data_IF_308269413032
#
_entry.id   IF_308269413032
#
_cell.length_a   1.000
_cell.length_b   1.000
_cell.length_c   1.000
_cell.angle_alpha   90.00
_cell.angle_beta   90.00
_cell.angle_gamma   90.00
#
_symmetry.space_group_name_H-M   'P 1'
#
loop_
_entity.id
_entity.type
_entity.pdbx_description
1 polymer ?
#
# COMPACT_ATOMS: atom_id res chain seq x y z
N UNK A 1 4.67 -10.55 36.22
CA UNK A 1 3.72 -10.45 36.19
C UNK A 1 3.06 -9.00 36.29
N UNK A 2 2.13 -8.77 35.13
CA UNK A 2 1.48 -7.74 35.46
C UNK A 2 0.67 -7.42 36.42
N UNK A 3 0.61 -6.35 37.77
CA UNK A 3 -0.47 -5.66 38.47
C UNK A 3 -1.32 -5.92 37.92
N UNK A 4 -2.36 -6.08 38.55
CA UNK A 4 -3.75 -6.72 38.38
C UNK A 4 -4.71 -5.54 38.05
N UNK A 5 -4.45 -4.02 38.93
CA UNK A 5 -5.11 -2.45 38.65
C UNK A 5 -4.49 -2.30 36.97
N UNK A 6 -3.43 -2.37 36.15
CA UNK A 6 -2.96 -2.09 35.24
C UNK A 6 -3.66 -3.11 34.36
N UNK A 7 -3.48 -4.32 34.41
CA UNK A 7 -4.13 -5.29 33.40
C UNK A 7 -5.44 -4.98 33.26
N UNK A 8 -6.28 -4.92 34.18
CA UNK A 8 -7.45 -4.55 34.05
C UNK A 8 -7.71 -2.90 33.51
N UNK A 9 -7.04 -2.21 33.71
CA UNK A 9 -7.14 -0.59 32.91
C UNK A 9 -6.71 -1.06 31.09
N UNK A 10 -5.82 -1.67 30.84
CA UNK A 10 -5.48 -2.18 29.60
C UNK A 10 -6.68 -2.99 28.66
N UNK A 11 -7.18 -4.06 29.65
CA UNK A 11 -8.38 -4.44 28.89
C UNK A 11 -9.83 -3.49 28.46
N UNK A 12 -9.51 -2.67 29.51
CA UNK A 12 -10.63 -1.53 29.20
C UNK A 12 -10.25 -0.69 28.49
N UNK A 13 -9.25 0.24 28.28
CA UNK A 13 -8.49 0.63 26.99
C UNK A 13 -8.28 0.00 25.42
N UNK A 14 -8.09 -1.27 25.37
CA UNK A 14 -8.42 -2.14 24.28
C UNK A 14 -9.87 -2.34 23.68
N UNK A 15 -10.64 -2.71 24.66
CA UNK A 15 -12.19 -2.55 24.61
C UNK A 15 -12.72 -1.49 23.98
N UNK A 16 -12.55 -0.27 24.37
CA UNK A 16 -12.67 0.55 23.53
C UNK A 16 -12.29 1.51 22.53
N UNK A 17 -10.59 0.77 22.61
CA UNK A 17 -9.66 1.30 21.19
C UNK A 17 -10.74 0.77 19.84
N UNK A 18 -10.68 -0.86 19.98
CA UNK A 18 -10.95 -1.53 19.08
C UNK A 18 -12.43 -1.59 18.87
N UNK A 19 -13.13 -1.01 19.83
CA UNK A 19 -14.86 -0.55 19.50
C UNK A 19 -14.49 0.52 18.44
N UNK A 20 -13.92 1.93 18.94
CA UNK A 20 -13.80 2.91 18.11
C UNK A 20 -12.63 2.77 16.35
N UNK A 21 -11.98 1.49 16.59
CA UNK A 21 -11.36 1.32 15.25
C UNK A 21 -12.31 0.33 14.29
N UNK A 22 -12.82 -0.27 14.70
CA UNK A 22 -13.89 -1.32 13.94
C UNK A 22 -14.31 -0.76 12.95
N UNK A 23 -14.82 0.45 12.80
CA UNK A 23 -16.07 1.18 11.52
C UNK A 23 -14.63 1.15 10.48
N UNK A 24 -13.45 1.76 11.39
CA UNK A 24 -12.57 2.51 10.16
C UNK A 24 -11.69 1.58 9.93
N UNK A 25 -11.37 0.38 10.80
CA UNK A 25 -10.66 -1.05 10.11
C UNK A 25 -11.35 -1.16 9.26
N UNK A 26 -12.91 -2.01 9.50
CA UNK A 26 -13.90 -2.20 8.41
C UNK A 26 -13.85 -2.10 7.00
N UNK A 27 -13.53 -0.33 6.87
CA UNK A 27 -13.79 -0.22 5.56
C UNK A 27 -12.33 0.48 4.78
N UNK A 28 -11.41 0.16 5.60
CA UNK A 28 -10.09 -0.05 5.38
C UNK A 28 -9.60 -1.60 4.88
N UNK A 29 -10.19 -2.50 5.13
CA UNK A 29 -10.14 -4.18 5.14
C UNK A 29 -10.67 -4.40 3.90
N UNK A 30 -12.51 -3.78 3.76
CA UNK A 30 -12.78 -3.93 2.32
C UNK A 30 -12.41 -3.38 1.37
N UNK A 31 -11.85 -1.90 1.33
CA UNK A 31 -11.47 -1.60 0.38
C UNK A 31 -10.01 -1.86 -0.15
N UNK A 32 -9.40 -2.46 1.17
CA UNK A 32 -7.95 -3.49 1.04
C UNK A 32 -8.41 -5.10 0.24
N UNK A 33 -9.58 -5.44 0.21
CA UNK A 33 -9.70 -7.01 -0.35
C UNK A 33 -9.74 -6.61 -1.87
N UNK A 34 -10.76 -5.12 -1.84
CA UNK A 34 -11.29 -4.78 -3.20
C UNK A 34 -9.55 -4.87 -4.13
N UNK A 35 -8.80 -4.45 -3.48
CA UNK A 35 -7.69 -4.03 -4.23
C UNK A 35 -6.71 -5.46 -4.55
N UNK A 36 -7.17 -6.00 -3.88
CA UNK A 36 -6.20 -7.63 -3.56
C UNK A 36 -6.22 -8.49 -5.37
N UNK A 37 -7.97 -7.98 -5.88
CA UNK A 37 -8.58 -8.48 -6.83
C UNK A 37 -7.67 -8.31 -8.17
N UNK A 38 -7.31 -6.80 -8.04
CA UNK A 38 -6.67 -5.75 -9.36
C UNK A 38 -5.51 -6.52 -9.72
N UNK A 39 -4.50 -7.54 -9.54
CA UNK A 39 -3.70 -8.12 -10.20
C UNK A 39 -4.59 -9.36 -11.10
N UNK A 40 -5.68 -9.92 -10.11
CA UNK A 40 -6.49 -11.17 -10.81
C UNK A 40 -7.10 -10.45 -12.40
N UNK A 41 -7.62 -9.24 -11.76
CA UNK A 41 -8.74 -8.66 -13.55
C UNK A 41 -7.65 -7.64 -14.15
N UNK A 42 -6.02 -7.67 -14.00
CA UNK A 42 -5.35 -6.99 -14.75
C UNK A 42 -4.70 -8.52 -15.58
N UNK A 43 -4.91 -10.13 -14.87
CA UNK A 43 -3.81 -11.11 -15.46
C UNK A 43 -5.37 -11.47 -16.86
N UNK A 44 -6.35 -11.53 -16.42
CA UNK A 44 -7.52 -11.65 -17.35
C UNK A 44 -7.42 -11.22 -18.38
N UNK A 45 -6.73 -9.69 -19.02
CA UNK A 45 -6.48 -8.85 -19.74
C UNK A 45 -5.60 -9.56 -20.72
N UNK A 46 -5.22 -10.85 -20.81
CA UNK A 46 -4.61 -11.42 -21.71
C UNK A 46 -2.92 -11.02 -21.72
N UNK A 47 -2.56 -11.90 -22.58
CA UNK A 47 -0.58 -11.35 -22.51
C UNK A 47 -0.74 -9.59 -22.79
N UNK A 48 0.29 -9.48 -21.95
CA UNK A 48 0.22 -7.76 -22.39
C UNK A 48 1.10 -7.58 -24.08
N UNK A 49 -0.05 -7.13 -24.78
CA UNK A 49 0.12 -6.98 -26.15
C UNK A 49 1.81 -5.63 -26.35
N UNK A 50 2.97 -6.68 -26.95
CA UNK A 50 3.94 -5.66 -26.26
C UNK A 50 4.05 -4.73 -27.82
N UNK A 51 3.78 -3.33 -27.33
CA UNK A 51 3.86 -2.34 -27.99
C UNK A 51 5.34 -1.92 -28.38
N UNK A 52 5.06 -1.58 -29.69
CA UNK A 52 6.60 -1.23 -30.33
C UNK A 52 7.42 -0.39 -29.59
N UNK A 53 8.13 -0.59 -28.99
CA UNK A 53 8.98 0.42 -28.41
C UNK A 53 9.43 1.91 -29.11
N UNK A 54 9.59 1.52 -30.42
CA UNK A 54 9.21 2.83 -31.39
C UNK A 54 8.16 3.69 -31.08
N UNK A 55 7.50 3.18 -31.51
CA UNK A 55 5.93 3.80 -31.45
C UNK A 55 5.61 4.52 -30.00
N UNK A 56 5.97 3.49 -28.88
CA UNK A 56 5.84 4.23 -27.26
C UNK A 56 6.39 5.77 -27.01
N UNK A 57 7.87 5.68 -27.72
CA UNK A 57 9.15 6.83 -28.23
C UNK A 57 8.40 7.49 -28.77
N UNK A 58 8.07 7.61 -29.86
CA UNK A 58 7.39 8.88 -30.79
C UNK A 58 5.95 9.07 -30.30
N UNK A 59 5.37 8.66 -29.47
CA UNK A 59 3.95 8.63 -28.91
C UNK A 59 4.76 9.67 -27.72
N UNK A 60 5.47 9.40 -26.77
CA UNK A 60 6.00 10.42 -25.75
C UNK A 60 6.75 11.60 -26.00
N UNK A 61 7.18 11.33 -27.55
CA UNK A 61 8.55 12.51 -27.43
C UNK A 61 6.99 13.99 -28.14
N UNK A 62 5.76 13.73 -28.93
CA UNK A 62 5.13 14.24 -29.16
C UNK A 62 4.03 14.51 -27.78
N UNK A 63 4.00 13.64 -26.80
CA UNK A 63 3.08 14.24 -25.56
C UNK A 63 3.61 15.09 -24.64
N UNK A 64 5.18 14.91 -24.50
CA UNK A 64 5.46 14.99 -23.29
C UNK A 64 7.21 15.87 -23.79
N UNK A 65 7.44 16.45 -24.68
CA UNK A 65 8.38 17.24 -25.30
C UNK A 65 9.17 18.01 -24.23
N UNK A 66 8.90 18.10 -22.78
CA UNK A 66 9.66 18.85 -21.97
C UNK A 66 9.78 18.10 -20.86
N UNK A 67 9.92 16.44 -21.01
CA UNK A 67 10.08 15.58 -20.16
C UNK A 67 10.03 15.58 -18.86
N UNK A 68 8.57 15.79 -18.25
CA UNK A 68 8.01 16.21 -16.95
C UNK A 68 7.38 15.17 -16.81
N UNK A 69 6.95 13.86 -17.31
CA UNK A 69 6.71 12.22 -16.63
C UNK A 69 7.64 12.05 -15.96
N UNK A 70 7.01 12.01 -15.16
CA UNK A 70 7.99 10.81 -13.83
C UNK A 70 7.97 9.74 -13.71
N UNK A 71 6.82 8.89 -14.34
CA UNK A 71 6.34 7.55 -14.45
C UNK A 71 5.43 7.07 -15.70
N UNK A 72 5.76 6.33 -16.79
CA UNK A 72 5.26 5.54 -18.09
C UNK A 72 5.06 4.17 -17.58
N UNK A 73 3.61 3.70 -18.14
CA UNK A 73 3.07 2.55 -17.51
C UNK A 73 2.50 2.06 -19.38
N UNK A 74 2.74 1.25 -19.58
CA UNK A 74 1.66 1.04 -20.90
C UNK A 74 0.65 -0.16 -20.81
N UNK A 75 -0.56 0.00 -21.34
CA UNK A 75 -1.63 -0.75 -20.82
C UNK A 75 -1.49 -2.15 -21.55
N UNK A 76 -2.04 -2.94 -20.70
CA UNK A 76 -2.41 -4.39 -21.25
C UNK A 76 -2.27 -4.92 -22.76
N UNK A 77 -3.59 -4.05 -23.64
CA UNK A 77 -3.86 -3.89 -24.87
C UNK A 77 -3.18 -3.47 -25.57
N UNK A 78 -1.67 -2.77 -25.06
CA UNK A 78 -0.47 -2.48 -25.69
C UNK A 78 -0.97 -0.99 -26.75
N UNK A 79 -2.45 -0.28 -26.70
CA UNK A 79 -3.08 1.12 -27.26
C UNK A 79 -3.02 1.76 -26.51
N UNK A 80 -2.82 1.86 -24.90
CA UNK A 80 -2.69 3.35 -24.25
C UNK A 80 -1.38 3.31 -23.63
N UNK A 81 -0.93 4.35 -23.54
CA UNK A 81 0.22 4.59 -22.49
C UNK A 81 -0.07 5.39 -21.31
N UNK A 82 0.04 5.35 -19.93
CA UNK A 82 -0.77 6.15 -19.16
C UNK A 82 0.72 6.79 -18.30
N UNK A 83 0.88 7.75 -17.90
CA UNK A 83 1.79 9.27 -18.07
C UNK A 83 1.51 9.40 -16.40
N UNK A 84 2.39 9.47 -15.39
CA UNK A 84 2.46 10.28 -14.02
C UNK A 84 3.05 11.23 -14.16
N UNK A 85 2.82 12.39 -14.02
CA UNK A 85 3.53 14.01 -14.07
C UNK A 85 3.19 14.96 -12.87
N UNK A 86 3.68 15.51 -12.39
CA UNK A 86 3.35 16.96 -11.05
C UNK A 86 2.47 17.47 -11.97
N UNK A 87 2.68 17.34 -13.03
CA UNK A 87 1.91 18.58 -14.02
C UNK A 87 0.56 18.10 -14.92
N UNK A 88 -0.28 18.62 -14.20
CA UNK A 88 -1.85 17.84 -14.74
C UNK A 88 -2.01 18.05 -16.20
N UNK A 89 -1.33 18.45 -16.64
CA UNK A 89 -1.37 19.04 -18.41
C UNK A 89 -0.73 17.87 -18.87
N UNK A 90 -0.12 16.93 -18.58
CA UNK A 90 0.77 15.90 -18.58
C UNK A 90 0.47 14.48 -18.11
N UNK A 91 -0.16 14.56 -17.13
CA UNK A 91 -0.67 13.37 -16.40
C UNK A 91 -2.22 13.21 -17.30
N UNK A 92 -2.25 11.78 -17.42
CA UNK A 92 -3.31 11.47 -18.24
C UNK A 92 -3.11 9.78 -18.74
N UNK A 93 -3.81 9.56 -19.54
CA UNK A 93 -3.53 8.07 -20.25
C UNK A 93 -3.79 8.59 -21.62
N UNK A 94 -3.55 8.24 -22.84
CA UNK A 94 -3.16 8.70 -23.80
C UNK A 94 -3.43 7.16 -24.98
N UNK A 95 -3.93 7.43 -26.07
CA UNK A 95 -4.31 6.24 -26.81
C UNK A 95 -2.80 6.50 -27.39
N UNK A 96 -2.10 5.42 -28.47
CA UNK A 96 -0.98 5.42 -29.12
C UNK A 96 -1.11 5.73 -30.46
N UNK A 97 -1.94 5.56 -31.06
CA UNK A 97 -2.49 5.48 -32.72
C UNK A 97 -3.29 6.98 -32.60
N UNK A 98 -3.98 8.02 -31.63
CA UNK A 98 -4.59 8.81 -31.64
C UNK A 98 -4.24 10.22 -31.15
N UNK A 99 -2.92 9.45 -30.22
CA UNK A 99 -2.76 10.65 -29.49
C UNK A 99 -3.30 11.81 -27.93
N UNK A 100 -4.36 11.43 -28.11
CA UNK A 100 -5.75 12.08 -27.57
C UNK A 100 -5.66 11.16 -26.01
N UNK A 101 -6.12 12.54 -24.86
CA UNK A 101 -6.58 12.02 -24.12
C UNK A 101 -7.64 10.77 -24.06
N UNK A 102 -7.64 9.80 -23.26
CA UNK A 102 -8.44 8.58 -23.21
C UNK A 102 -9.05 9.32 -21.79
N UNK A 103 -10.58 9.42 -22.27
CA UNK A 103 -10.97 9.55 -20.77
C UNK A 103 -11.89 8.21 -20.70
N UNK A 104 -11.45 7.79 -19.64
CA UNK A 104 -12.01 6.40 -19.71
C UNK A 104 -13.16 6.57 -18.65
N UNK A 105 -14.23 6.75 -19.57
CA UNK A 105 -15.67 7.25 -18.95
C UNK A 105 -16.32 6.31 -18.09
N UNK A 106 -15.90 5.77 -17.48
CA UNK A 106 -16.25 4.49 -16.28
C UNK A 106 -16.00 4.72 -14.76
N UNK A 107 -16.56 4.26 -14.16
CA UNK A 107 -16.11 4.39 -12.46
C UNK A 107 -15.37 3.49 -12.42
N UNK A 108 -14.30 3.81 -11.90
CA UNK A 108 -12.38 3.32 -11.47
C UNK A 108 -13.08 3.05 -10.10
N UNK A 109 -13.59 1.49 -10.11
CA UNK A 109 -14.31 0.18 -8.69
C UNK A 109 -12.85 0.61 -8.13
N UNK A 110 -11.59 0.15 -8.33
CA UNK A 110 -10.17 0.33 -8.06
C UNK A 110 -9.70 1.66 -7.41
N UNK A 111 -9.84 2.98 -7.96
CA UNK A 111 -9.39 3.96 -7.93
C UNK A 111 -10.31 4.43 -6.40
N UNK A 112 -11.55 4.50 -7.02
CA UNK A 112 -12.07 4.91 -5.95
C UNK A 112 -12.16 3.89 -4.17
N UNK A 113 -11.70 2.15 -4.39
CA UNK A 113 -11.07 1.64 -3.88
C UNK A 113 -9.57 2.29 -2.74
N UNK A 114 -9.07 2.31 -4.11
CA UNK A 114 -7.25 2.81 -3.17
C UNK A 114 -7.66 4.11 -2.70
N UNK A 115 -8.90 5.22 -3.18
CA UNK A 115 -8.52 6.77 -2.32
C UNK A 115 -9.39 6.19 -1.24
N UNK A 116 -10.44 5.40 -0.94
CA UNK A 116 -11.07 5.09 0.36
C UNK A 116 -10.11 4.01 1.32
N UNK A 117 -8.93 3.87 1.20
CA UNK A 117 -8.03 2.40 1.35
C UNK A 117 -6.97 3.54 2.08
N UNK A 118 -6.94 4.93 1.29
CA UNK A 118 -5.38 5.34 1.66
C UNK A 118 -5.91 6.92 2.74
N UNK A 119 -7.05 7.39 2.17
CA UNK A 119 -7.74 8.47 2.36
C UNK A 119 -8.44 8.90 3.20
N UNK A 120 -9.84 7.73 3.05
CA UNK A 120 -10.92 7.31 3.50
C UNK A 120 -11.94 8.44 2.61
N UNK A 121 -11.38 8.75 1.57
CA UNK A 121 -12.48 9.45 0.09
C UNK A 121 -12.19 10.68 0.65
N UNK A 122 -11.68 11.39 1.59
CA UNK A 122 -12.19 12.52 2.18
C UNK A 122 -10.86 13.49 2.26
N UNK A 123 -9.90 12.81 2.13
CA UNK A 123 -8.70 13.09 2.30
C UNK A 123 -7.23 13.11 3.91
N UNK A 124 -8.37 11.73 4.50
CA UNK A 124 -8.08 12.00 6.12
C UNK A 124 -6.97 10.82 5.97
N UNK A 125 -5.52 10.82 5.05
CA UNK A 125 -5.07 9.68 4.97
C UNK A 125 -4.45 9.92 6.55
N UNK A 126 -4.28 11.05 7.64
CA UNK A 126 -3.52 10.94 9.09
C UNK A 126 -4.12 10.39 9.80
N UNK A 127 -5.63 10.16 9.51
CA UNK A 127 -6.59 8.93 10.37
C UNK A 127 -6.26 7.89 9.92
N UNK A 128 -5.86 7.65 8.99
CA UNK A 128 -5.92 6.55 8.71
C UNK A 128 -4.45 5.73 8.81
N UNK A 129 -3.59 6.64 9.20
CA UNK A 129 -2.22 6.81 9.71
C UNK A 129 -2.04 6.23 11.07
N UNK A 130 -3.01 7.16 12.27
CA UNK A 130 -2.85 7.45 13.49
C UNK A 130 -3.88 5.74 13.88
N UNK A 131 -5.06 5.84 13.34
CA UNK A 131 -5.67 4.43 13.16
C UNK A 131 -4.69 3.09 12.83
N UNK A 132 -3.85 3.05 12.27
CA UNK A 132 -2.91 1.88 12.21
C UNK A 132 -1.85 1.88 13.44
N UNK A 133 -1.28 2.69 14.03
CA UNK A 133 -0.40 2.88 14.82
C UNK A 133 -1.50 2.40 16.57
N UNK A 134 -2.34 2.98 16.24
CA UNK A 134 -2.95 2.38 17.09
C UNK A 134 -3.82 0.98 17.38
N UNK A 135 -4.25 0.20 16.22
CA UNK A 135 -4.12 -0.54 15.83
C UNK A 135 -3.27 -1.72 15.79
N UNK A 136 -1.90 -1.32 15.87
CA UNK A 136 -0.58 -2.20 15.93
C UNK A 136 -0.20 -2.11 17.40
N UNK A 137 -0.65 -0.81 18.31
CA UNK A 137 -0.93 -1.30 19.64
C UNK A 137 -1.92 -2.15 20.43
N UNK A 138 -3.22 -2.10 19.85
CA UNK A 138 -4.13 -2.52 20.23
C UNK A 138 -3.83 -4.21 19.90
N UNK A 139 -3.23 -5.09 18.86
CA UNK A 139 -2.81 -5.91 18.88
C UNK A 139 -1.39 -6.41 19.45
N UNK A 140 -0.71 -5.69 19.78
CA UNK A 140 0.51 -5.87 20.91
C UNK A 140 -0.57 -6.04 22.12
N UNK A 141 -1.07 -5.10 22.69
CA UNK A 141 -1.90 -5.57 23.62
C UNK A 141 -2.77 -6.45 23.99
N UNK A 142 -3.29 -7.09 22.80
CA UNK A 142 -4.17 -8.10 22.47
C UNK A 142 -3.60 -9.43 23.10
N UNK A 143 -2.20 -9.56 21.81
CA UNK A 143 -1.21 -10.94 22.90
C UNK A 143 -0.97 -10.50 23.52
N UNK A 144 -0.37 -9.78 24.93
CA UNK A 144 0.14 -9.44 25.62
C UNK A 144 -1.19 -9.87 26.61
N UNK A 145 -2.86 -9.91 26.73
CA UNK A 145 -3.47 -10.13 27.60
C UNK A 145 -4.26 -11.63 26.98
N UNK A 146 -4.07 -12.37 26.03
CA UNK A 146 -4.75 -12.60 25.75
C UNK A 146 -4.45 -14.45 25.28
N UNK A 147 -4.30 -15.21 26.27
CA UNK A 147 -4.31 -16.89 25.58
C UNK A 147 -5.11 -17.49 25.03
N UNK A 148 -4.93 -18.50 23.96
CA UNK A 148 -6.07 -18.81 23.42
C UNK A 148 -6.89 -19.68 24.23
N UNK A 149 -8.18 -19.30 24.61
CA UNK A 149 -9.04 -20.05 25.15
C UNK A 149 -10.07 -20.13 24.25
N UNK A 150 -10.72 -21.08 23.45
CA UNK A 150 -11.43 -21.31 22.81
C UNK A 150 -13.30 -21.62 23.39
N UNK A 151 -13.60 -20.47 23.87
CA UNK A 151 -15.00 -21.27 24.43
C UNK A 151 -16.14 -21.01 23.37
N UNK A 152 -17.35 -21.67 23.54
CA UNK A 152 -18.51 -20.98 22.76
C UNK A 152 -19.20 -19.79 23.15
N UNK A 153 -18.67 -18.58 23.54
CA UNK A 153 -18.91 -16.90 23.76
C UNK A 153 -18.25 -16.13 22.41
N UNK A 154 -18.89 -15.05 22.12
CA UNK A 154 -18.58 -14.09 21.42
C UNK A 154 -16.89 -13.62 21.55
N UNK A 155 -16.66 -13.56 23.00
CA UNK A 155 -14.82 -13.34 23.48
C UNK A 155 -14.29 -14.81 22.98
N UNK A 156 -14.86 -15.43 23.00
CA UNK A 156 -14.10 -17.54 22.91
C UNK A 156 -13.67 -17.10 21.29
N UNK A 157 -14.83 -16.56 20.42
CA UNK A 157 -14.51 -16.66 18.96
C UNK A 157 -13.81 -15.42 18.26
N UNK A 158 -13.60 -14.60 19.46
CA UNK A 158 -12.54 -12.96 19.22
C UNK A 158 -11.28 -13.62 18.98
N UNK A 159 -10.99 -14.10 20.64
CA UNK A 159 -9.48 -15.20 20.77
C UNK A 159 -9.18 -15.58 19.95
N UNK A 160 -10.18 -16.88 19.29
CA UNK A 160 -9.64 -17.71 18.50
C UNK A 160 -9.30 -17.27 17.05
N UNK A 161 -10.00 -16.85 16.33
CA UNK A 161 -9.84 -15.82 15.13
C UNK A 161 -8.48 -15.11 15.35
N UNK A 162 -8.84 -13.87 16.29
CA UNK A 162 -7.18 -13.31 16.91
C UNK A 162 -6.17 -14.24 16.85
N UNK A 163 -6.27 -15.11 17.74
CA UNK A 163 -4.72 -16.21 17.17
C UNK A 163 -4.75 -16.67 15.82
N UNK A 164 -5.72 -16.73 15.41
CA UNK A 164 -5.81 -17.45 14.10
C UNK A 164 -5.12 -16.80 12.72
N UNK A 165 -5.44 -15.61 12.78
CA UNK A 165 -5.54 -14.20 12.02
C UNK A 165 -3.82 -13.60 12.20
N UNK A 166 -3.88 -13.57 13.71
CA UNK A 166 -2.32 -13.42 13.90
C UNK A 166 -1.09 -13.92 12.88
N UNK A 167 -0.94 -15.17 12.55
CA UNK A 167 0.24 -14.91 11.73
C UNK A 167 0.09 -15.33 10.30
N UNK A 168 -1.36 -14.80 9.65
CA UNK A 168 -1.74 -14.61 8.10
C UNK A 168 -1.28 -12.86 8.19
N UNK A 169 -1.70 -12.17 9.51
CA UNK A 169 -1.07 -10.79 8.89
C UNK A 169 0.13 -10.61 9.52
N UNK A 170 1.17 -11.42 10.23
CA UNK A 170 2.39 -11.30 10.43
C UNK A 170 3.57 -11.99 9.15
N UNK A 171 2.60 -12.89 8.74
CA UNK A 171 3.32 -13.09 7.02
C UNK A 171 3.59 -12.21 6.35
N UNK A 172 2.51 -11.35 6.07
CA UNK A 172 2.72 -10.48 5.04
C UNK A 172 3.67 -9.36 5.09
N UNK A 173 4.01 -8.45 6.24
CA UNK A 173 5.25 -8.15 6.62
C UNK A 173 6.26 -8.36 6.93
N UNK A 174 6.28 -9.36 7.24
CA UNK A 174 7.64 -10.63 7.56
C UNK A 174 8.34 -10.91 6.27
N UNK A 175 7.08 -11.27 5.42
CA UNK A 175 7.68 -11.44 4.14
C UNK A 175 8.05 -10.73 3.13
N UNK A 176 7.53 -9.22 3.23
CA UNK A 176 7.90 -8.08 2.46
C UNK A 176 9.36 -7.45 3.12
N UNK A 177 9.58 -7.86 4.54
CA UNK A 177 11.02 -7.52 5.15
C UNK A 177 12.04 -8.79 5.01
N UNK A 178 11.67 -9.55 4.47
CA UNK A 178 12.80 -10.88 4.20
C UNK A 178 12.54 -10.47 2.25
N UNK A 179 12.01 -10.29 1.46
CA UNK A 179 12.19 -10.13 0.64
C UNK A 179 12.95 -8.62 0.02
N UNK A 180 13.13 -7.19 1.09
CA UNK A 180 13.77 -6.16 0.79
C UNK A 180 15.41 -6.69 1.59
N UNK A 181 15.22 -7.12 2.40
CA UNK A 181 16.44 -7.77 2.89
C UNK A 181 17.42 -8.89 2.29
N UNK A 182 17.07 -9.40 1.04
CA UNK A 182 16.92 -10.25 0.22
C UNK A 182 17.21 -11.66 0.99
N UNK A 183 16.66 -11.91 2.06
CA UNK A 183 17.01 -13.28 3.12
C UNK A 183 16.36 -14.48 2.46
N UNK A 184 17.09 -15.37 2.19
CA UNK A 184 16.42 -16.56 1.31
C UNK A 184 16.19 -16.63 -0.73
N UNK A 185 16.91 -15.73 -0.97
CA UNK A 185 16.98 -15.41 -2.49
C UNK A 185 18.21 -16.21 -2.75
N UNK A 186 17.91 -16.82 -4.28
CA UNK A 186 18.55 -18.16 -4.35
C UNK A 186 20.13 -17.10 -5.28
N UNK A 187 21.64 -17.77 -5.62
CA UNK A 187 22.33 -17.27 -5.92
C UNK A 187 22.10 -16.45 -7.13
N UNK A 188 21.85 -15.24 -7.20
CA UNK A 188 22.07 -14.48 -8.73
C UNK A 188 20.86 -13.81 -8.66
N UNK A 189 19.96 -13.76 -7.81
CA UNK A 189 18.65 -12.82 -8.00
C UNK A 189 19.37 -11.35 -7.60
N UNK A 190 18.82 -11.03 -8.95
CA UNK A 190 19.09 -9.43 -9.01
C UNK A 190 18.66 -8.22 -7.54
N UNK A 191 20.13 -7.67 -7.73
CA UNK A 191 19.80 -6.58 -6.20
C UNK A 191 19.17 -5.68 -6.78
N UNK A 192 18.24 -4.73 -6.28
CA UNK A 192 18.10 -3.76 -6.66
C UNK A 192 18.71 -2.95 -6.46
N UNK A 193 18.95 -2.23 -7.43
CA UNK A 193 20.40 -1.40 -8.09
C UNK A 193 20.32 -0.87 -6.63
N UNK A 194 21.60 0.00 -6.26
CA UNK A 194 21.54 1.31 -5.28
C UNK A 194 21.05 2.22 -5.62
N UNK A 195 20.22 2.58 -4.74
CA UNK A 195 19.66 4.04 -4.92
C UNK A 195 20.49 5.02 -5.15
N UNK A 196 20.97 4.81 -6.77
CA UNK A 196 21.96 5.90 -7.19
C UNK A 196 20.88 7.17 -7.04
N UNK A 197 21.10 8.47 -5.94
CA UNK A 197 20.70 9.22 -5.77
C UNK A 197 21.26 9.74 -7.08
N UNK A 198 20.42 10.00 -8.13
CA UNK A 198 20.61 10.72 -9.46
C UNK A 198 20.89 11.99 -9.10
N UNK A 199 21.78 12.53 -9.00
CA UNK A 199 22.29 13.89 -8.93
C UNK A 199 21.97 14.56 -10.16
N UNK A 200 21.11 15.30 -9.58
CA UNK A 200 19.94 16.35 -10.10
C UNK A 200 20.00 17.87 -9.13
N UNK A 201 20.80 18.27 -9.27
CA UNK A 201 20.89 20.01 -8.79
C UNK A 201 20.64 19.78 -7.25
N UNK A 202 19.99 19.29 -6.33
CA UNK A 202 19.44 19.61 -4.68
C UNK A 202 19.86 18.63 -3.86
N UNK A 203 20.34 18.96 -2.75
CA UNK A 203 20.79 18.05 -1.57
C UNK A 203 20.08 17.54 -0.56
N UNK A 204 18.66 16.58 -0.93
CA UNK A 204 17.80 16.11 -0.02
C UNK A 204 18.28 14.84 -0.25
N UNK A 205 19.84 14.44 0.07
CA UNK A 205 19.51 12.77 0.17
C UNK A 205 20.10 12.23 1.81
N UNK A 206 19.06 12.60 2.66
CA UNK A 206 19.47 11.98 3.86
C UNK A 206 18.55 11.33 4.64
N UNK A 207 18.94 10.21 4.74
CA UNK A 207 17.70 9.99 5.96
C UNK A 207 17.01 9.96 6.82
N UNK A 208 16.09 10.73 7.54
CA UNK A 208 15.21 11.80 8.09
C UNK A 208 15.68 10.95 9.71
N UNK A 209 15.75 9.86 9.46
CA UNK A 209 16.12 9.06 11.21
C UNK A 209 17.66 9.50 11.80
N UNK A 210 18.27 10.02 10.92
CA UNK A 210 19.81 10.58 11.38
C UNK A 210 20.53 11.37 11.99
N UNK A 211 19.04 12.20 12.11
CA UNK A 211 19.01 13.70 12.28
C UNK A 211 19.24 13.81 14.10
N UNK A 212 18.89 12.86 14.88
CA UNK A 212 18.07 12.90 15.96
C UNK A 212 19.27 12.21 17.18
N UNK A 213 19.86 11.44 16.60
CA UNK A 213 21.11 10.74 17.52
C UNK A 213 22.62 11.61 17.70
N UNK A 214 22.82 13.50 17.19
CA UNK A 214 23.44 14.04 16.84
C UNK A 214 23.25 15.58 17.92
N UNK A 215 22.21 15.30 18.82
CA UNK A 215 22.58 16.28 20.11
C UNK A 215 22.89 15.87 21.38
N UNK A 216 23.83 16.22 21.95
CA UNK A 216 24.19 16.44 23.73
C UNK A 216 22.89 17.30 23.76
#
# INVERSE_FOLDING_TARGET
>A
MLPKNLKRSLAIAHRWAALALAPIVLLILLSGAILAFKPIVASTAGPAASANPSTVAAALEAIDPARRATALSVASDGQAITLKADDPAVAGTYDLATRTLTERGGFDVFAFALDLHKNLLIGAGFIVEIATYVMVGILVIGLLLGWPKLRNTLMGWHNGLGWLALPLVALTPVTGAMMALNIGAPPGWPKPPPRRCVRLGRPWCAPHWRRLIRLN
#
